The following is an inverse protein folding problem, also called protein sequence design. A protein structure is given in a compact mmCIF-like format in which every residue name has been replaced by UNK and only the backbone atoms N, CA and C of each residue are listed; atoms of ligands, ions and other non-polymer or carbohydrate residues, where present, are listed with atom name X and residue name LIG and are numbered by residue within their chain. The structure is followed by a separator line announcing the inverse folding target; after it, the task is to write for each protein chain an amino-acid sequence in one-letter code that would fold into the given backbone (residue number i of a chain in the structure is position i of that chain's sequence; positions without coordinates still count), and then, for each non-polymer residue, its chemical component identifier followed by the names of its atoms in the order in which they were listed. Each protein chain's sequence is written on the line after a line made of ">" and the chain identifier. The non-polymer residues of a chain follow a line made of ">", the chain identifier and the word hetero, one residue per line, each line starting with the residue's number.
data_IF_653801766473
#
_entry.id   IF_653801766473
#
_cell.length_a   1.000
_cell.length_b   1.000
_cell.length_c   1.000
_cell.angle_alpha   90.00
_cell.angle_beta   90.00
_cell.angle_gamma   90.00
#
_symmetry.space_group_name_H-M   'P 1'
#
loop_
_entity.id
_entity.type
_entity.pdbx_description
1 polymer ?
#
# COMPACT_ATOMS: atom_id res chain seq x y z
N UNK A 1 -5.11 -4.68 -14.38
CA UNK A 1 -5.43 -5.79 -14.54
C UNK A 1 -4.23 -6.31 -13.07
N UNK A 2 -3.48 -5.94 -12.13
CA UNK A 2 -2.89 -6.59 -11.39
C UNK A 2 -4.07 -7.11 -10.32
N UNK A 3 -4.66 -6.18 -9.82
CA UNK A 3 -5.99 -6.27 -8.73
C UNK A 3 -6.75 -7.64 -9.57
N UNK A 4 -7.10 -8.00 -10.77
CA UNK A 4 -7.36 -9.50 -10.94
C UNK A 4 -6.43 -10.48 -10.65
N UNK A 5 -4.96 -10.08 -10.74
CA UNK A 5 -3.99 -11.41 -10.67
C UNK A 5 -3.84 -11.77 -9.35
N UNK A 6 -4.35 -10.73 -8.77
CA UNK A 6 -3.76 -11.05 -7.00
C UNK A 6 -5.54 -11.40 -6.21
N UNK A 7 -6.22 -12.01 -7.18
CA UNK A 7 -7.63 -12.52 -7.02
C UNK A 7 -8.88 -11.46 -7.06
N UNK A 8 -9.27 -10.12 -6.78
CA UNK A 8 -9.67 -9.25 -7.11
C UNK A 8 -10.92 -9.58 -8.11
N UNK A 9 -12.06 -9.71 -7.97
CA UNK A 9 -13.20 -9.70 -9.10
C UNK A 9 -13.97 -8.18 -9.49
N UNK A 10 -13.61 -7.65 -10.74
CA UNK A 10 -13.85 -6.33 -11.05
C UNK A 10 -14.67 -6.46 -12.11
N UNK A 11 -16.11 -5.71 -12.12
CA UNK A 11 -17.25 -5.79 -12.72
C UNK A 11 -16.94 -3.73 -13.42
N UNK A 12 -17.22 -3.86 -14.32
CA UNK A 12 -16.62 -2.62 -15.02
C UNK A 12 -17.99 -2.31 -16.02
N UNK A 13 -18.97 -1.19 -15.91
CA UNK A 13 -20.23 -0.80 -16.67
C UNK A 13 -19.08 0.90 -17.30
N UNK A 14 -20.13 1.64 -18.25
CA UNK A 14 -19.80 2.72 -18.95
C UNK A 14 -19.51 3.82 -17.76
N UNK A 15 -20.33 3.66 -16.52
CA UNK A 15 -19.55 4.95 -15.23
C UNK A 15 -19.44 4.67 -13.63
N UNK A 16 -19.20 3.01 -13.84
CA UNK A 16 -19.13 1.73 -12.39
C UNK A 16 -18.34 1.21 -12.08
N UNK A 17 -17.27 1.23 -11.47
CA UNK A 17 -16.36 0.07 -11.10
C UNK A 17 -16.66 -0.55 -9.66
N UNK A 18 -17.15 -2.12 -10.43
CA UNK A 18 -17.63 -2.64 -8.84
C UNK A 18 -16.38 -3.62 -8.71
N UNK A 19 -15.96 -3.43 -7.46
CA UNK A 19 -14.59 -4.85 -7.04
C UNK A 19 -15.10 -5.25 -5.36
N UNK A 20 -14.98 -6.72 -5.67
CA UNK A 20 -15.11 -7.72 -4.85
C UNK A 20 -13.70 -8.09 -4.35
N UNK A 21 -13.41 -7.73 -2.73
CA UNK A 21 -11.59 -8.10 -2.97
C UNK A 21 -11.99 -9.87 -2.56
N UNK A 22 -10.51 -10.48 -2.75
CA UNK A 22 -10.80 -11.91 -2.34
C UNK A 22 -10.32 -11.99 -1.09
N UNK A 23 -10.94 -13.40 -0.44
CA UNK A 23 -10.57 -13.93 0.87
C UNK A 23 -9.13 -14.23 1.35
N UNK A 24 -8.64 -14.61 0.18
CA UNK A 24 -7.01 -14.58 0.60
C UNK A 24 -6.58 -13.98 -0.64
N UNK A 25 -5.49 -12.79 -0.82
CA UNK A 25 -4.73 -12.32 -2.03
C UNK A 25 -3.85 -13.11 -2.31
N UNK A 26 -3.55 -13.13 -3.41
CA UNK A 26 -2.55 -14.10 -4.10
C UNK A 26 -1.25 -13.51 -4.15
N UNK A 27 0.34 -13.89 -4.07
CA UNK A 27 1.02 -13.40 -4.17
C UNK A 27 1.40 -13.23 -5.55
N UNK A 28 2.50 -12.03 -6.51
CA UNK A 28 2.49 -11.72 -7.47
C UNK A 28 4.22 -12.28 -7.92
N UNK A 29 4.87 -12.69 -8.62
CA UNK A 29 6.03 -13.52 -8.88
C UNK A 29 6.53 -12.06 -8.79
N UNK A 30 6.21 -11.09 -10.38
CA UNK A 30 6.97 -9.95 -10.10
C UNK A 30 5.90 -9.15 -10.74
N UNK A 31 6.08 -7.93 -10.43
CA UNK A 31 5.54 -6.40 -10.86
C UNK A 31 6.37 -4.90 -11.29
N UNK A 32 6.85 -4.98 -11.98
CA UNK A 32 7.47 -4.33 -12.75
C UNK A 32 6.93 -2.22 -12.73
N UNK A 33 7.36 -1.47 -12.07
CA UNK A 33 6.97 -0.27 -12.83
C UNK A 33 7.42 -0.07 -14.48
N UNK A 34 6.87 1.02 -14.79
CA UNK A 34 7.21 1.61 -16.46
C UNK A 34 6.56 2.86 -16.53
N UNK A 35 6.58 3.30 -17.85
CA UNK A 35 5.74 4.66 -18.19
C UNK A 35 4.25 3.90 -18.81
N UNK A 36 3.48 4.58 -18.86
CA UNK A 36 2.12 3.58 -20.14
C UNK A 36 2.40 3.45 -20.50
N UNK A 37 1.81 2.17 -21.19
CA UNK A 37 0.50 1.44 -20.28
C UNK A 37 1.21 0.78 -19.13
N UNK A 38 2.29 0.61 -19.00
CA UNK A 38 2.61 -0.38 -17.59
C UNK A 38 2.07 0.18 -16.29
N UNK A 39 2.85 -0.21 -15.47
CA UNK A 39 2.46 -0.38 -13.86
C UNK A 39 2.81 0.96 -13.48
N UNK A 40 2.37 1.89 -13.19
CA UNK A 40 2.49 3.45 -12.99
C UNK A 40 3.50 3.54 -11.38
N UNK A 41 4.70 3.20 -11.44
CA UNK A 41 5.73 4.17 -10.15
C UNK A 41 4.40 4.66 -9.11
N UNK A 42 3.84 5.88 -8.96
CA UNK A 42 2.87 6.00 -8.08
C UNK A 42 2.45 5.33 -7.52
N UNK A 43 1.68 4.14 -7.68
CA UNK A 43 1.17 3.22 -7.19
C UNK A 43 1.70 1.90 -6.40
N UNK A 44 3.37 2.16 -6.62
CA UNK A 44 3.85 1.33 -6.39
C UNK A 44 3.67 0.85 -4.47
N UNK A 45 3.92 1.66 -4.01
CA UNK A 45 3.73 1.86 -2.50
C UNK A 45 2.92 1.14 -1.98
N UNK A 46 1.23 1.32 -2.79
CA UNK A 46 0.36 1.28 -2.50
C UNK A 46 0.01 -0.48 -2.85
N UNK A 47 0.60 -0.78 -3.70
CA UNK A 47 0.44 -2.54 -4.11
C UNK A 47 1.20 -3.34 -3.22
N UNK A 48 2.74 -2.50 -2.51
CA UNK A 48 3.12 -3.00 -1.99
C UNK A 48 2.44 -3.45 -0.35
N UNK A 49 1.81 -2.54 0.05
CA UNK A 49 0.80 -2.94 1.12
C UNK A 49 0.09 -3.75 0.82
N UNK A 50 -0.62 -4.13 -0.39
CA UNK A 50 -1.44 -5.17 -0.26
C UNK A 50 -0.63 -6.48 -0.59
N UNK A 51 0.77 -6.56 -1.15
CA UNK A 51 1.36 -7.52 -1.23
C UNK A 51 1.76 -7.91 0.06
N UNK A 52 2.14 -7.24 1.48
CA UNK A 52 1.89 -7.62 2.66
C UNK A 52 1.31 -8.52 3.01
N UNK A 53 -0.11 -8.78 2.81
CA UNK A 53 -0.67 -9.70 2.95
C UNK A 53 -1.39 -10.52 2.31
N UNK A 54 -0.41 -11.05 0.93
CA UNK A 54 -0.77 -12.04 -0.20
C UNK A 54 -0.23 -13.42 0.77
N UNK A 55 -0.57 -14.24 0.31
CA UNK A 55 -0.15 -15.74 0.33
C UNK A 55 1.04 -15.80 -0.28
N UNK A 56 2.21 -15.90 0.35
CA UNK A 56 3.72 -16.32 -0.78
C UNK A 56 4.17 -15.11 -0.69
N UNK A 57 5.89 -15.28 -1.72
CA UNK A 57 6.37 -13.45 -2.16
C UNK A 57 5.72 -13.74 -3.30
N UNK A 58 6.14 -12.31 -3.20
CA UNK A 58 5.92 -11.32 -4.15
C UNK A 58 7.55 -10.47 -4.73
N UNK A 59 7.81 -10.13 -5.92
CA UNK A 59 8.59 -8.91 -6.02
C UNK A 59 8.15 -7.65 -6.90
N UNK A 60 8.78 -6.77 -6.36
CA UNK A 60 8.95 -5.32 -7.16
C UNK A 60 9.72 -4.80 -7.33
N UNK A 61 10.02 -4.74 -8.87
CA UNK A 61 11.05 -3.87 -9.21
C UNK A 61 10.39 -2.29 -9.67
N UNK A 62 11.62 -1.41 -9.06
CA UNK A 62 11.31 0.16 -9.51
C UNK A 62 12.08 0.59 -10.65
N UNK A 63 11.66 0.83 -11.76
CA UNK A 63 12.35 1.59 -12.87
C UNK A 63 12.50 2.46 -12.96
N UNK A 64 11.43 3.86 -13.10
CA UNK A 64 11.30 4.96 -12.72
C UNK A 64 12.33 6.08 -12.00
N UNK A 65 11.76 5.89 -10.54
CA UNK A 65 12.89 6.52 -9.80
C UNK A 65 13.80 6.07 -8.96
N UNK A 66 14.73 6.39 -8.80
CA UNK A 66 16.33 6.16 -7.82
C UNK A 66 15.28 6.41 -6.31
N UNK A 67 15.64 5.64 -5.05
CA UNK A 67 15.42 5.39 -3.87
C UNK A 67 13.82 5.53 -3.48
N UNK A 68 13.07 4.36 -4.00
CA UNK A 68 11.56 4.80 -4.19
C UNK A 68 11.04 3.64 -3.28
N UNK A 69 12.08 3.34 -2.64
CA UNK A 69 11.45 2.50 -1.21
C UNK A 69 11.90 2.99 -0.17
N UNK A 70 11.49 4.10 0.40
CA UNK A 70 11.99 5.20 1.45
C UNK A 70 10.63 4.63 2.25
N UNK A 71 9.77 4.09 2.18
CA UNK A 71 8.51 3.91 3.02
C UNK A 71 8.49 2.34 3.51
N UNK A 72 9.47 1.37 3.19
CA UNK A 72 9.97 0.20 3.31
C UNK A 72 10.92 0.24 5.22
N UNK A 73 10.80 1.01 5.28
CA UNK A 73 11.60 1.35 7.19
C UNK A 73 9.99 0.89 7.84
N UNK A 74 9.18 2.16 7.53
CA UNK A 74 7.99 2.32 8.15
C UNK A 74 7.07 0.89 8.24
N UNK A 75 6.98 0.58 7.28
CA UNK A 75 6.31 -1.11 7.13
C UNK A 75 6.76 -2.24 7.91
N UNK A 76 8.04 -1.45 7.53
CA UNK A 76 9.27 -3.04 8.40
C UNK A 76 8.70 -2.65 9.94
N UNK A 77 8.35 -1.88 10.47
CA UNK A 77 8.33 -0.77 11.86
C UNK A 77 6.39 -1.91 11.94
N UNK A 78 5.64 -2.14 11.51
CA UNK A 78 4.54 -2.43 11.52
C UNK A 78 4.56 -4.34 11.08
N UNK A 79 5.52 -4.62 11.17
CA UNK A 79 5.91 -5.90 10.79
C UNK A 79 5.88 -6.27 9.39
N UNK A 80 6.02 -6.07 8.64
CA UNK A 80 6.16 -6.34 7.14
C UNK A 80 7.41 -6.76 7.29
N UNK A 81 7.62 -7.97 6.12
CA UNK A 81 8.29 -9.07 5.86
C UNK A 81 9.08 -8.36 4.58
N UNK A 82 9.81 -7.37 4.56
CA UNK A 82 10.32 -7.00 3.23
C UNK A 82 11.63 -7.29 2.76
N UNK A 83 12.52 -7.30 1.87
CA UNK A 83 13.71 -7.45 1.64
C UNK A 83 13.79 -6.89 0.30
N UNK A 84 15.23 -5.38 0.31
CA UNK A 84 15.11 -4.73 -0.48
C UNK A 84 17.05 -4.76 -1.28
N UNK A 85 16.63 -5.46 -2.61
CA UNK A 85 18.25 -5.60 -3.55
C UNK A 85 17.55 -4.65 -5.05
N UNK A 86 19.02 -3.87 -4.30
CA UNK A 86 19.39 -2.68 -5.91
C UNK A 86 17.17 -1.85 -6.09
N UNK A 87 17.38 -1.84 -6.94
CA UNK A 87 15.89 -1.41 -7.50
C UNK A 87 14.52 -2.50 -7.36
N UNK A 88 15.07 -3.35 -6.70
CA UNK A 88 13.81 -4.47 -6.65
C UNK A 88 13.62 -4.50 -4.66
N UNK A 89 12.39 -4.80 -4.61
CA UNK A 89 11.82 -4.82 -2.80
C UNK A 89 11.19 -6.46 -2.85
N UNK A 90 11.90 -7.37 -2.19
CA UNK A 90 11.07 -8.81 -1.69
C UNK A 90 10.33 -8.76 -0.77
N UNK A 91 8.74 -8.77 -1.24
CA UNK A 91 7.82 -8.89 0.20
C UNK A 91 7.13 -10.20 0.23
N UNK A 92 7.52 -11.01 1.12
CA UNK A 92 6.91 -12.38 1.94
C UNK A 92 5.70 -11.67 2.37
N UNK A 93 4.37 -12.02 2.38
CA UNK A 93 3.26 -11.92 3.22
C UNK A 93 3.20 -12.24 4.78
N UNK A 94 2.36 -11.59 5.03
CA UNK A 94 1.95 -12.20 6.72
C UNK A 94 0.72 -11.57 7.29
N UNK A 95 0.09 -12.64 8.60
CA UNK A 95 -0.96 -11.76 8.43
C UNK A 95 -0.98 -11.22 10.15
N UNK A 96 0.34 -10.88 10.49
CA UNK A 96 0.66 -10.32 12.12
C UNK A 96 1.73 -9.00 11.53
N UNK A 97 0.95 -8.25 11.19
CA UNK A 97 1.07 -6.58 10.99
C UNK A 97 0.41 -6.20 12.16
N UNK A 98 1.17 -5.00 12.72
CA UNK A 98 0.62 -4.31 14.10
C UNK A 98 0.75 -3.06 14.15
N UNK A 99 0.05 -2.28 14.69
CA UNK A 99 0.04 -1.12 14.88
C UNK A 99 1.35 -0.63 15.47
N UNK A 100 2.14 0.50 15.08
CA UNK A 100 3.55 1.53 15.54
C UNK A 100 3.04 2.72 14.92
N UNK A 101 3.86 3.53 15.58
CA UNK A 101 4.54 4.77 15.14
C UNK A 101 4.93 4.90 14.00
N UNK A 102 4.36 5.84 12.86
CA UNK A 102 5.05 6.01 11.93
C UNK A 102 5.59 7.54 11.00
N UNK A 103 6.65 7.59 10.63
CA UNK A 103 7.07 8.99 9.65
C UNK A 103 6.71 8.93 8.71
N UNK A 104 6.05 9.91 7.74
CA UNK A 104 5.60 10.05 6.56
C UNK A 104 6.56 10.57 5.89
N UNK A 105 6.66 10.63 4.84
CA UNK A 105 8.04 11.21 4.20
C UNK A 105 7.95 11.95 2.76
N UNK A 106 6.67 11.58 2.31
CA UNK A 106 6.42 12.04 0.90
C UNK A 106 4.88 11.62 0.89
N UNK A 107 3.94 12.20 -0.49
CA UNK A 107 2.49 11.72 -0.85
C UNK A 107 2.30 10.35 -1.04
N UNK A 108 3.25 9.86 -0.97
CA UNK A 108 2.92 8.22 -1.78
C UNK A 108 3.39 7.39 -0.60
N UNK A 109 3.94 7.79 -0.25
CA UNK A 109 4.80 6.83 1.30
C UNK A 109 3.44 7.27 1.91
N UNK A 110 3.19 8.42 2.01
CA UNK A 110 2.18 9.06 3.32
C UNK A 110 0.55 8.03 2.95
N UNK A 111 -0.18 7.73 2.01
CA UNK A 111 -0.81 7.04 1.44
C UNK A 111 -1.04 6.00 2.08
N UNK A 112 -0.04 5.33 1.44
CA UNK A 112 0.98 3.76 2.16
C UNK A 112 0.77 3.41 2.91
N UNK A 113 1.11 4.33 3.96
CA UNK A 113 1.47 3.78 5.42
C UNK A 113 -0.24 3.98 6.30
N UNK A 114 -1.14 4.83 5.90
CA UNK A 114 -2.43 4.97 6.01
C UNK A 114 -3.38 3.73 5.72
N UNK A 115 -2.97 2.87 4.56
CA UNK A 115 -3.23 1.55 3.92
C UNK A 115 -2.92 0.60 4.71
N UNK A 116 -1.71 0.91 5.19
CA UNK A 116 -0.84 -0.47 5.83
C UNK A 116 -1.48 -0.60 7.60
N UNK A 117 -1.27 0.81 8.16
CA UNK A 117 -1.98 1.26 9.57
C UNK A 117 -3.58 0.58 9.52
N UNK A 118 -4.16 0.46 8.43
CA UNK A 118 -5.59 0.38 8.30
C UNK A 118 -5.71 -1.59 8.36
N UNK A 119 -5.24 -2.01 7.79
CA UNK A 119 -4.78 -3.38 8.05
C UNK A 119 -3.74 -4.19 8.90
N UNK A 120 -3.67 -3.08 9.78
CA UNK A 120 -2.27 -4.18 11.23
C UNK A 120 -3.52 -3.65 11.96
N UNK A 121 -2.92 -4.74 13.21
CA UNK A 121 -4.03 -5.02 14.34
C UNK A 121 -3.41 -4.07 15.13
N UNK A 122 -4.29 -3.61 16.13
CA UNK A 122 -3.92 -2.14 17.48
C UNK A 122 -4.26 -0.81 16.52
N UNK A 123 -3.25 -0.10 17.08
CA UNK A 123 -3.63 1.38 16.94
C UNK A 123 -1.80 1.61 16.36
N UNK A 124 -2.43 2.78 14.88
CA UNK A 124 -0.90 3.25 14.50
C UNK A 124 -1.09 4.70 14.76
N UNK A 125 0.02 5.76 14.66
CA UNK A 125 0.07 6.88 14.74
C UNK A 125 0.85 7.45 13.52
N UNK A 126 0.46 8.19 12.45
CA UNK A 126 1.10 8.92 11.95
C UNK A 126 1.24 10.17 11.96
N UNK A 127 2.60 10.75 12.28
CA UNK A 127 3.22 11.99 12.26
C UNK A 127 3.21 12.56 10.71
N UNK A 128 3.64 13.70 10.12
CA UNK A 128 4.09 14.39 9.42
C UNK A 128 2.72 14.27 8.09
N UNK A 129 1.36 14.06 8.91
CA UNK A 129 0.59 14.04 7.63
C UNK A 129 0.26 15.00 6.43
N UNK A 130 1.25 16.31 6.47
CA UNK A 130 1.23 17.12 5.84
C UNK A 130 1.64 16.91 4.39
N UNK A 131 2.33 15.62 4.37
CA UNK A 131 2.91 15.32 2.97
C UNK A 131 1.30 14.97 2.73
N UNK A 132 0.62 13.80 3.31
CA UNK A 132 -0.61 13.32 2.84
C UNK A 132 -1.84 14.00 1.95
N UNK A 133 -1.82 15.42 2.88
CA UNK A 133 -2.80 16.53 2.79
C UNK A 133 -2.61 17.52 1.31
N UNK A 134 -1.14 16.82 0.64
CA UNK A 134 -0.77 18.02 -0.73
C UNK A 134 -1.91 17.07 -1.90
N UNK A 135 -2.38 15.87 -1.61
CA UNK A 135 -2.82 15.18 -3.03
C UNK A 135 -4.70 14.27 -2.40
N UNK A 136 -4.31 14.29 -0.80
CA UNK A 136 -5.33 13.42 -0.16
C UNK A 136 -6.51 14.37 0.77
N UNK A 137 -7.37 15.53 0.35
CA UNK A 137 -7.97 16.11 1.09
C UNK A 137 -8.87 15.13 1.74
N UNK A 138 -8.91 16.00 3.50
CA UNK A 138 -9.19 15.09 4.49
C UNK A 138 -9.61 13.84 4.78
N UNK A 139 -8.60 12.54 4.23
CA UNK A 139 -8.81 11.38 3.77
C UNK A 139 -9.66 10.75 4.49
N UNK A 140 -9.31 11.46 6.31
CA UNK A 140 -9.58 10.62 7.60
C UNK A 140 -11.09 10.83 7.33
N UNK A 141 -11.84 11.69 6.46
CA UNK A 141 -13.48 11.92 6.37
C UNK A 141 -14.20 11.43 5.21
N UNK A 142 -13.10 10.96 4.33
CA UNK A 142 -13.63 9.51 3.29
C UNK A 142 -13.08 8.36 3.83
N UNK A 143 -12.44 8.30 4.54
CA UNK A 143 -11.78 6.93 4.80
C UNK A 143 -13.06 6.21 5.80
N UNK A 144 -13.79 7.22 7.29
CA UNK A 144 -14.29 6.88 7.96
C UNK A 144 -16.01 6.48 7.31
N UNK A 145 -16.51 7.08 6.11
CA UNK A 145 -17.66 6.80 5.46
C UNK A 145 -17.78 5.28 4.75
N UNK A 146 -16.13 4.41 4.95
CA UNK A 146 -16.13 3.67 4.65
C UNK A 146 -16.22 2.49 5.46
N UNK A 147 -16.14 2.83 6.80
CA UNK A 147 -16.11 2.41 7.82
C UNK A 147 -14.61 2.24 9.17
N UNK A 148 -13.53 2.84 8.28
CA UNK A 148 -12.57 2.79 8.79
C UNK A 148 -12.55 3.65 10.25
N UNK A 149 -11.83 3.28 11.58
CA UNK A 149 -11.61 4.02 12.41
C UNK A 149 -10.48 4.89 12.75
N UNK A 150 -10.86 5.98 12.09
CA UNK A 150 -9.35 6.94 11.99
C UNK A 150 -9.90 8.31 12.79
N UNK A 151 -9.00 9.08 13.19
CA UNK A 151 -9.09 10.49 13.93
C UNK A 151 -7.50 11.12 13.57
N UNK A 152 -8.01 12.39 13.18
CA UNK A 152 -6.77 13.40 12.97
C UNK A 152 -6.58 13.97 14.45
N UNK A 153 -5.54 14.27 15.15
CA UNK A 153 -5.10 14.58 16.02
C UNK A 153 -4.32 16.24 15.91
N UNK A 154 -4.30 16.91 16.57
CA UNK A 154 -3.22 18.13 16.57
C UNK A 154 -2.29 17.88 17.05
#
# INVERSE_FOLDING_TARGET
>A
NLLKKIGAKIKTTKNTIQIEGPKKIRSLDFVKTGEYPNFPTDLQAQIMVLLTRANGKSTIEENIFENRFMHVPELKRLGAKINIKGNKAIIEGTNNLEGAELMSSDLRASVALVLAAFISRGTSIINRVYHLDRGYEKIENKLKKIGVKIKRIS
#
